data_IF_216213469626
#
_entry.id   IF_216213469626
#
_cell.length_a   1.000
_cell.length_b   1.000
_cell.length_c   1.000
_cell.angle_alpha   90.00
_cell.angle_beta   90.00
_cell.angle_gamma   90.00
#
_symmetry.space_group_name_H-M   'P 1'
#
loop_
_entity.id
_entity.type
_entity.pdbx_description
1 polymer ?
#
# COMPACT_ATOMS: atom_id res chain seq x y z
N UNK A 1 -21.33 28.35 12.89
CA UNK A 1 -21.01 27.12 12.18
C UNK A 1 -20.23 27.45 11.15
N UNK A 2 -19.79 26.06 10.90
CA UNK A 2 -18.27 26.20 9.70
C UNK A 2 -19.23 24.55 8.42
N UNK A 3 -18.60 25.45 7.89
CA UNK A 3 -19.26 24.84 6.32
C UNK A 3 -18.14 24.42 5.62
N UNK A 4 -18.08 23.28 5.54
CA UNK A 4 -16.97 22.47 4.90
C UNK A 4 -17.02 22.24 3.31
N UNK A 5 -16.24 22.43 2.44
CA UNK A 5 -15.35 22.20 1.24
C UNK A 5 -14.76 21.42 0.66
N UNK A 6 -14.34 20.20 1.77
CA UNK A 6 -13.47 19.41 1.42
C UNK A 6 -13.78 18.65 0.26
N UNK A 7 -14.48 18.16 -0.44
CA UNK A 7 -14.28 17.47 -1.80
C UNK A 7 -13.89 18.64 -3.09
N UNK A 8 -14.14 19.87 -3.14
CA UNK A 8 -13.59 20.44 -3.83
C UNK A 8 -12.46 20.73 -4.19
N UNK A 9 -11.69 20.74 -2.42
CA UNK A 9 -10.21 20.81 -2.31
C UNK A 9 -9.59 19.70 -2.41
N UNK A 10 -10.05 18.42 -2.00
CA UNK A 10 -9.39 16.93 -2.26
C UNK A 10 -9.14 16.71 -3.82
N UNK A 11 -10.28 17.37 -5.05
CA UNK A 11 -10.44 17.31 -6.56
C UNK A 11 -9.05 18.44 -6.70
N UNK A 12 -8.67 19.50 -6.13
CA UNK A 12 -7.64 19.97 -6.56
C UNK A 12 -6.02 19.58 -6.09
N UNK A 13 -6.21 19.01 -5.42
CA UNK A 13 -4.92 18.41 -5.18
C UNK A 13 -5.07 17.06 -6.20
N UNK A 14 -5.98 16.35 -6.69
CA UNK A 14 -6.27 14.89 -7.31
C UNK A 14 -5.25 15.68 -8.56
N UNK A 15 -5.85 16.75 -8.83
CA UNK A 15 -5.75 17.52 -10.16
C UNK A 15 -4.09 17.94 -10.19
N UNK A 16 -3.22 18.14 -9.22
CA UNK A 16 -2.04 18.21 -9.33
C UNK A 16 -1.28 17.38 -9.79
N UNK A 17 -1.83 16.24 -9.66
CA UNK A 17 -0.79 14.75 -10.38
C UNK A 17 -1.19 14.64 -11.56
N UNK A 18 -1.49 15.74 -12.36
CA UNK A 18 -1.79 15.73 -14.12
C UNK A 18 -0.69 16.62 -14.42
N UNK A 19 -0.30 17.75 -13.12
CA UNK A 19 0.57 19.19 -13.48
C UNK A 19 1.93 18.13 -13.71
N UNK A 20 2.59 19.36 -14.76
CA UNK A 20 4.37 18.94 -14.88
C UNK A 20 4.69 20.06 -14.59
N UNK A 21 4.44 21.44 -14.12
CA UNK A 21 4.80 22.74 -13.74
C UNK A 21 5.92 22.87 -12.43
N UNK A 22 4.80 22.24 -11.55
CA UNK A 22 5.53 22.86 -9.99
C UNK A 22 5.68 21.13 -9.02
N UNK A 23 6.29 20.13 -9.62
CA UNK A 23 6.80 19.10 -9.50
C UNK A 23 8.22 19.24 -8.31
N UNK A 24 8.53 19.07 -7.14
CA UNK A 24 10.13 19.20 -6.70
C UNK A 24 10.52 17.69 -6.32
N UNK A 25 9.89 16.47 -6.96
CA UNK A 25 10.25 15.17 -6.57
C UNK A 25 10.08 14.34 -7.73
N UNK A 26 10.64 13.58 -8.23
CA UNK A 26 10.95 12.33 -8.95
C UNK A 26 10.57 10.73 -8.04
N UNK A 27 9.79 10.02 -8.49
CA UNK A 27 9.64 8.82 -7.19
C UNK A 27 9.48 7.55 -8.86
N UNK A 28 10.14 6.47 -8.99
CA UNK A 28 10.39 5.72 -10.03
C UNK A 28 9.95 4.26 -9.17
N UNK A 29 9.09 3.66 -9.90
CA UNK A 29 8.29 2.74 -9.02
C UNK A 29 8.24 1.50 -10.40
N UNK A 30 8.56 0.46 -9.69
CA UNK A 30 8.35 -1.14 -10.64
C UNK A 30 9.77 -1.48 -10.62
N UNK A 31 9.58 -2.63 -11.20
CA UNK A 31 10.78 -3.07 -11.58
C UNK A 31 10.55 -3.66 -13.52
N UNK A 32 12.30 -3.69 -13.92
CA UNK A 32 12.25 -3.57 -15.00
C UNK A 32 11.61 -4.75 -15.46
N UNK A 33 10.89 -5.21 -16.47
CA UNK A 33 10.77 -3.86 -17.85
C UNK A 33 9.65 -2.69 -17.58
N UNK A 34 8.87 -3.05 -16.02
CA UNK A 34 7.44 -2.37 -15.92
C UNK A 34 7.89 -0.97 -15.11
N UNK A 35 8.74 0.10 -14.93
CA UNK A 35 9.14 0.98 -14.44
C UNK A 35 8.53 2.02 -14.91
N UNK A 36 7.70 2.80 -14.02
CA UNK A 36 7.02 4.10 -14.28
C UNK A 36 7.99 5.44 -13.47
N UNK A 37 7.74 6.72 -14.10
CA UNK A 37 8.57 7.98 -13.13
C UNK A 37 7.17 8.31 -12.59
N UNK A 38 6.84 8.53 -11.66
CA UNK A 38 5.89 9.80 -11.17
C UNK A 38 6.69 10.82 -10.48
N UNK A 39 5.87 12.03 -10.95
CA UNK A 39 6.00 13.31 -10.87
C UNK A 39 5.64 13.87 -9.55
N UNK A 40 5.66 14.81 -8.58
CA UNK A 40 4.98 14.72 -7.25
C UNK A 40 5.53 15.80 -6.60
N UNK A 41 4.59 15.95 -5.47
CA UNK A 41 5.23 17.21 -4.25
C UNK A 41 5.51 16.49 -3.33
N UNK A 42 6.78 17.54 -2.89
CA UNK A 42 7.40 16.82 -0.89
C UNK A 42 6.61 16.92 0.01
N UNK A 43 5.87 18.27 -0.18
CA UNK A 43 5.24 18.69 0.80
C UNK A 43 3.99 17.61 0.69
N UNK A 44 3.17 17.06 0.07
CA UNK A 44 2.02 16.53 -0.06
C UNK A 44 2.22 14.92 0.81
N UNK A 45 2.95 14.52 0.03
CA UNK A 45 4.01 13.52 0.41
C UNK A 45 4.26 13.00 2.21
N UNK A 46 4.97 13.95 2.45
CA UNK A 46 5.61 14.48 3.84
C UNK A 46 4.77 14.40 4.69
N UNK A 47 3.61 15.12 4.16
CA UNK A 47 2.31 15.30 5.18
C UNK A 47 1.68 14.01 5.31
N UNK A 48 1.44 13.52 4.49
CA UNK A 48 0.18 11.96 4.56
C UNK A 48 0.91 10.83 4.34
N UNK A 49 2.63 10.68 4.34
CA UNK A 49 3.58 9.41 4.99
C UNK A 49 4.33 9.86 5.42
N UNK A 50 4.24 9.05 7.03
CA UNK A 50 5.53 9.26 7.63
C UNK A 50 6.95 8.76 6.93
N UNK A 51 6.63 7.61 6.30
CA UNK A 51 7.44 6.70 5.60
C UNK A 51 8.39 7.87 4.30
N UNK A 52 7.97 8.37 3.92
CA UNK A 52 8.32 9.44 2.57
C UNK A 52 8.73 10.71 3.29
N UNK A 53 8.35 11.35 4.41
CA UNK A 53 8.88 12.19 5.37
C UNK A 53 9.82 11.77 5.57
N UNK A 54 10.77 10.66 6.19
CA UNK A 54 11.81 10.34 6.82
C UNK A 54 13.03 10.18 5.15
N UNK A 55 12.42 9.18 4.19
CA UNK A 55 13.22 8.85 3.01
C UNK A 55 13.86 10.14 2.40
N UNK A 56 12.57 11.50 2.69
CA UNK A 56 12.81 12.74 2.02
C UNK A 56 13.81 13.60 2.61
N UNK A 57 13.64 13.64 4.04
CA UNK A 57 14.38 13.96 5.11
C UNK A 57 15.97 13.70 4.96
N UNK A 58 16.36 12.66 4.72
CA UNK A 58 17.70 11.57 4.91
C UNK A 58 17.98 12.10 3.06
N UNK A 59 17.61 12.17 2.32
CA UNK A 59 18.06 12.80 0.89
C UNK A 59 18.29 14.14 0.96
N UNK A 60 18.06 14.98 1.92
CA UNK A 60 18.28 16.47 2.37
C UNK A 60 20.03 16.67 2.39
N UNK A 61 20.69 15.73 2.86
CA UNK A 61 22.37 15.80 3.13
C UNK A 61 23.18 15.36 2.16
N UNK A 62 22.38 14.21 0.74
CA UNK A 62 23.18 14.63 -0.60
C UNK A 62 22.89 15.07 -1.24
N UNK A 63 22.37 16.11 -1.14
CA UNK A 63 22.25 17.17 -2.59
C UNK A 63 23.11 18.02 -2.47
N UNK A 64 24.27 17.81 -3.14
CA UNK A 64 25.57 18.95 -3.41
C UNK A 64 24.97 19.58 -4.72
N UNK A 65 24.32 18.51 -5.23
CA UNK A 65 24.33 18.95 -6.49
C UNK A 65 22.77 19.01 -7.14
N UNK A 66 22.13 19.91 -8.20
CA UNK A 66 20.76 20.09 -8.40
C UNK A 66 19.73 18.67 -8.82
N UNK A 67 20.30 17.81 -8.49
CA UNK A 67 20.17 16.21 -8.58
C UNK A 67 18.16 16.53 -8.03
N UNK A 68 17.55 16.17 -8.48
CA UNK A 68 16.13 15.81 -8.27
C UNK A 68 16.40 14.88 -7.63
N UNK A 69 15.65 14.65 -6.07
CA UNK A 69 15.31 13.82 -4.95
C UNK A 69 14.67 12.32 -5.95
N UNK A 70 15.46 11.50 -5.86
CA UNK A 70 15.13 10.32 -6.95
C UNK A 70 14.80 9.15 -5.57
N UNK A 71 13.58 8.42 -5.11
CA UNK A 71 12.97 7.58 -4.60
C UNK A 71 12.45 6.51 -5.07
N UNK A 72 13.02 5.29 -4.62
CA UNK A 72 12.43 3.84 -5.29
C UNK A 72 11.26 3.08 -4.74
N UNK A 73 10.94 2.62 -5.96
CA UNK A 73 9.55 1.62 -4.96
C UNK A 73 9.80 0.49 -5.81
N UNK A 74 10.62 -0.61 -5.64
CA UNK A 74 10.60 -1.44 -7.00
C UNK A 74 9.61 -2.47 -6.65
N UNK A 75 9.11 -2.61 -5.19
CA UNK A 75 8.41 -3.35 -4.67
C UNK A 75 6.64 -3.39 -5.36
N UNK A 76 6.32 -1.99 -5.72
CA UNK A 76 5.10 -1.42 -5.94
C UNK A 76 5.22 -1.76 -7.34
N UNK A 77 4.08 -1.64 -7.89
CA UNK A 77 3.40 -1.91 -9.28
C UNK A 77 3.03 -0.42 -9.71
N UNK A 78 3.14 0.08 -10.90
CA UNK A 78 2.70 1.45 -11.06
C UNK A 78 1.54 1.32 -11.27
N UNK A 79 0.77 0.93 -11.37
CA UNK A 79 -1.11 0.79 -10.98
C UNK A 79 -0.95 0.85 -9.72
N UNK A 80 -0.85 -0.13 -8.87
CA UNK A 80 -1.30 -0.12 -7.22
C UNK A 80 -0.44 1.51 -6.99
N UNK A 81 0.63 1.80 -7.02
CA UNK A 81 1.14 2.95 -6.88
C UNK A 81 0.30 4.47 -7.14
N UNK A 82 -0.02 4.52 -8.25
CA UNK A 82 -0.96 5.09 -8.82
C UNK A 82 -2.76 5.42 -8.17
N UNK A 83 -2.75 4.08 -7.51
CA UNK A 83 -4.32 4.44 -6.78
C UNK A 83 -3.38 4.99 -5.21
N UNK A 84 -2.68 4.07 -4.86
CA UNK A 84 -2.33 5.03 -3.34
C UNK A 84 -1.73 6.37 -3.48
N UNK A 85 -1.39 6.65 -4.50
CA UNK A 85 -0.99 8.36 -4.75
C UNK A 85 -2.32 9.51 -4.71
N UNK A 86 -3.11 8.61 -5.85
CA UNK A 86 -4.27 9.33 -5.63
C UNK A 86 -5.06 9.35 -3.96
N UNK A 87 -5.06 8.60 -3.38
CA UNK A 87 -5.28 8.18 -1.95
C UNK A 87 -4.59 9.45 -0.91
N UNK A 88 -3.05 9.39 -1.51
CA UNK A 88 -2.26 10.28 -0.72
C UNK A 88 -3.01 11.77 -1.09
N UNK A 89 -3.12 12.30 -2.43
CA UNK A 89 -3.76 13.42 -2.49
C UNK A 89 -4.98 14.04 -2.18
N UNK A 90 -5.72 13.29 -2.26
CA UNK A 90 -7.18 13.40 -3.07
C UNK A 90 -7.92 12.72 -1.15
N UNK A 91 -7.15 11.67 -0.31
CA UNK A 91 -7.94 10.86 0.53
C UNK A 91 -8.96 10.14 -0.07
N UNK A 92 -8.99 9.63 -1.80
CA UNK A 92 -10.24 8.86 -2.04
C UNK A 92 -9.34 7.58 -2.16
N UNK A 93 -9.61 6.19 -2.24
CA UNK A 93 -9.39 5.04 -2.26
C UNK A 93 -10.46 4.35 -3.55
N UNK A 94 -10.04 4.23 -4.49
CA UNK A 94 -10.53 3.43 -5.79
C UNK A 94 -10.31 2.37 -5.87
N UNK A 95 -11.44 1.02 -5.39
CA UNK A 95 -11.13 -0.52 -5.72
C UNK A 95 -12.22 -0.90 -6.49
N UNK A 96 -13.00 0.00 -7.32
CA UNK A 96 -13.23 -0.18 -8.62
C UNK A 96 -12.90 -1.15 -9.68
N UNK A 97 -12.95 -2.16 -9.66
CA UNK A 97 -12.54 -3.00 -10.97
C UNK A 97 -11.40 -3.52 -10.66
N UNK A 98 -10.79 -3.54 -9.47
CA UNK A 98 -9.96 -4.01 -8.47
C UNK A 98 -10.48 -5.69 -8.20
N UNK A 99 -9.46 -6.57 -8.40
CA UNK A 99 -10.25 -7.79 -7.86
C UNK A 99 -9.19 -8.06 -6.20
N UNK A 100 -9.53 -9.42 -5.61
CA UNK A 100 -8.79 -9.39 -4.40
C UNK A 100 -7.29 -9.96 -3.99
N UNK A 101 -6.87 -9.57 -4.83
CA UNK A 101 -4.76 -9.81 -5.25
C UNK A 101 -4.97 -8.55 -5.45
N UNK A 102 -5.40 -7.60 -6.17
CA UNK A 102 -5.12 -6.77 -6.71
C UNK A 102 -4.96 -5.42 -4.76
N UNK A 103 -6.25 -5.68 -4.34
CA UNK A 103 -6.44 -4.65 -3.47
C UNK A 103 -5.49 -5.25 -2.49
N UNK A 104 -5.13 -6.73 -1.85
CA UNK A 104 -4.13 -7.07 -1.07
C UNK A 104 -2.77 -6.55 -1.60
N UNK A 105 -2.42 -6.23 -2.19
CA UNK A 105 -0.80 -5.68 -2.95
C UNK A 105 -1.33 -4.20 -2.88
N UNK A 106 -2.70 -2.99 -2.50
CA UNK A 106 -2.33 -2.40 -2.45
C UNK A 106 -2.46 -1.96 -0.85
N UNK A 107 -2.99 -2.98 0.18
CA UNK A 107 -2.54 -3.21 1.12
C UNK A 107 -0.72 -3.26 1.76
N UNK A 108 0.17 -3.98 0.49
CA UNK A 108 1.06 -4.53 1.14
C UNK A 108 1.75 -3.30 0.87
N UNK A 109 1.46 -1.98 -0.09
CA UNK A 109 2.12 -0.90 -0.76
C UNK A 109 1.80 0.28 0.58
N UNK A 110 0.21 -0.20 0.80
CA UNK A 110 0.22 0.83 2.45
C UNK A 110 0.91 0.66 3.43
N UNK A 111 1.45 -0.53 4.06
CA UNK A 111 2.43 -0.91 4.97
C UNK A 111 3.91 -0.89 4.45
N UNK A 112 4.38 -0.66 3.43
CA UNK A 112 5.51 0.22 2.89
C UNK A 112 5.96 1.59 2.85
N UNK A 113 4.67 2.24 2.78
CA UNK A 113 4.29 3.84 3.00
C UNK A 113 4.15 4.25 4.05
N UNK A 114 4.02 3.34 5.06
CA UNK A 114 3.49 3.60 6.64
C UNK A 114 1.83 4.48 6.83
N UNK A 115 1.06 4.14 5.77
CA UNK A 115 -0.44 5.16 5.29
C UNK A 115 -1.74 4.22 6.82
N UNK A 116 -0.94 4.14 7.79
CA UNK A 116 -2.52 3.71 8.71
C UNK A 116 -3.21 3.56 8.66
N UNK A 117 -4.11 4.58 7.94
CA UNK A 117 -5.39 4.94 8.04
C UNK A 117 -5.68 3.83 7.03
N UNK A 118 -4.84 4.12 6.06
CA UNK A 118 -5.54 2.64 5.07
C UNK A 118 -5.24 1.06 4.88
N UNK A 119 -4.24 1.38 5.70
CA UNK A 119 -4.18 -0.49 6.33
C UNK A 119 -5.06 -0.56 7.24
N UNK A 120 -5.68 0.04 7.94
CA UNK A 120 -6.74 -0.44 9.10
C UNK A 120 -7.91 -0.68 8.15
N UNK A 121 -8.02 0.25 7.19
CA UNK A 121 -9.68 0.56 5.92
C UNK A 121 -9.66 -1.14 5.04
N UNK A 122 -8.22 -1.34 4.80
CA UNK A 122 -8.05 -2.18 3.55
C UNK A 122 -8.56 -3.76 4.44
N UNK A 123 -8.05 -3.58 5.72
CA UNK A 123 -7.67 -5.50 5.83
C UNK A 123 -9.59 -5.48 6.38
N UNK A 124 -9.87 -4.64 7.33
CA UNK A 124 -11.63 -4.70 7.35
C UNK A 124 -11.94 -5.09 6.27
N UNK A 125 -12.07 -4.29 5.18
CA UNK A 125 -12.70 -4.84 3.84
C UNK A 125 -12.32 -6.09 2.73
N UNK A 126 -10.94 -6.22 3.33
CA UNK A 126 -10.80 -7.43 3.23
C UNK A 126 -11.47 -9.04 3.44
N UNK A 127 -11.58 -8.54 4.86
CA UNK A 127 -12.21 -9.66 5.59
C UNK A 127 -13.37 -9.78 5.72
N UNK A 128 -14.07 -8.58 5.58
CA UNK A 128 -15.57 -9.06 5.06
C UNK A 128 -16.46 -9.00 3.77
N UNK A 129 -15.54 -8.52 2.87
CA UNK A 129 -16.04 -8.28 1.23
C UNK A 129 -15.57 -9.94 0.86
N UNK A 130 -13.76 -10.31 0.90
CA UNK A 130 -12.83 -11.08 -0.08
C UNK A 130 -12.35 -12.03 0.76
N UNK A 131 -13.07 -12.44 2.20
CA UNK A 131 -13.20 -13.66 3.00
C UNK A 131 -13.21 -15.04 2.06
N UNK A 132 -13.70 -15.35 1.24
CA UNK A 132 -13.82 -16.40 0.46
C UNK A 132 -12.46 -16.61 -0.47
N UNK A 133 -11.91 -15.69 -1.32
CA UNK A 133 -10.30 -15.30 -1.76
C UNK A 133 -9.47 -15.41 -1.33
N UNK A 134 -9.76 -15.02 0.27
CA UNK A 134 -8.63 -15.04 1.59
C UNK A 134 -8.28 -16.90 2.38
N UNK A 135 -9.84 -17.57 2.08
CA UNK A 135 -9.68 -18.51 2.59
C UNK A 135 -9.28 -19.49 1.27
N UNK A 136 -9.24 -19.46 0.24
CA UNK A 136 -8.95 -19.71 -1.12
C UNK A 136 -7.51 -20.08 -1.07
N UNK A 137 -7.37 -18.71 -0.82
CA UNK A 137 -5.45 -18.05 -0.93
C UNK A 137 -4.82 -18.40 0.69
N UNK A 138 -4.99 -18.82 1.04
CA UNK A 138 -4.72 -19.06 2.88
C UNK A 138 -3.28 -19.42 3.06
N UNK A 139 -2.29 -19.93 2.59
CA UNK A 139 -1.22 -20.08 2.65
C UNK A 139 -0.08 -18.82 2.16
N UNK A 140 -0.70 -18.68 0.97
CA UNK A 140 -0.23 -17.00 0.98
C UNK A 140 -0.21 -15.74 1.55
N UNK A 141 -1.88 -15.79 2.01
CA UNK A 141 -1.80 -14.81 2.94
C UNK A 141 -1.11 -14.95 4.18
N UNK A 142 -1.54 -16.09 4.78
CA UNK A 142 -0.42 -16.11 6.25
C UNK A 142 0.93 -16.05 6.01
N UNK A 143 1.62 -16.60 5.04
CA UNK A 143 2.93 -16.65 4.92
C UNK A 143 3.10 -14.69 4.72
N UNK A 144 2.36 -13.97 3.90
CA UNK A 144 3.03 -12.84 4.24
C UNK A 144 2.62 -11.75 4.96
N UNK A 145 1.08 -12.33 5.66
CA UNK A 145 0.40 -11.40 6.79
C UNK A 145 1.73 -11.39 7.55
N UNK A 146 2.12 -12.24 7.94
CA UNK A 146 3.21 -12.66 9.39
C UNK A 146 4.73 -11.98 8.94
N UNK A 147 4.91 -11.53 7.72
CA UNK A 147 6.45 -10.86 7.55
C UNK A 147 5.64 -9.26 7.83
N UNK A 148 4.38 -8.90 8.04
CA UNK A 148 4.29 -7.42 7.99
C UNK A 148 3.68 -7.02 9.65
N UNK A 149 4.25 -6.13 10.27
CA UNK A 149 3.61 -6.20 11.85
C UNK A 149 2.60 -5.56 11.79
N UNK A 150 2.48 -5.01 10.61
CA UNK A 150 1.08 -3.98 10.73
C UNK A 150 -0.44 -4.80 10.36
N UNK A 151 -0.38 -5.84 9.88
CA UNK A 151 -1.60 -6.70 9.08
C UNK A 151 -2.25 -7.30 10.41
N UNK A 152 -2.19 -7.02 11.66
CA UNK A 152 -2.85 -7.46 12.90
C UNK A 152 -3.82 -8.25 12.44
N UNK A 153 -4.99 -7.30 11.93
CA UNK A 153 -6.75 -8.30 11.70
C UNK A 153 -6.11 -9.06 10.84
N UNK A 154 -5.69 -9.46 9.68
CA UNK A 154 -5.59 -10.37 8.60
C UNK A 154 -4.84 -11.93 9.45
N UNK A 155 -3.64 -11.42 10.17
CA UNK A 155 -3.08 -12.49 11.43
C UNK A 155 -3.58 -13.23 12.07
N UNK A 156 -4.90 -12.16 12.85
CA UNK A 156 -6.45 -12.87 13.37
C UNK A 156 -6.84 -13.64 12.40
N UNK A 157 -7.34 -13.15 11.43
CA UNK A 157 -8.09 -13.83 10.63
C UNK A 157 -7.69 -15.02 10.34
N UNK A 158 -6.29 -15.33 9.92
CA UNK A 158 -5.93 -15.98 9.56
C UNK A 158 -6.16 -17.40 10.74
N UNK A 159 -5.10 -17.13 11.85
CA UNK A 159 -5.21 -17.91 13.32
C UNK A 159 -6.93 -18.06 13.64
N UNK A 160 -7.78 -17.44 13.53
CA UNK A 160 -8.90 -18.22 13.38
C UNK A 160 -9.32 -19.19 12.16
N UNK A 161 -8.91 -18.84 11.30
CA UNK A 161 -9.39 -19.85 9.98
C UNK A 161 -8.67 -21.33 10.09
N UNK A 162 -7.41 -20.93 10.97
CA UNK A 162 -6.63 -22.74 11.35
C UNK A 162 -7.21 -23.29 12.46
N UNK A 163 -7.47 -22.59 13.35
CA UNK A 163 -8.45 -22.96 14.34
C UNK A 163 -9.77 -23.75 14.31
N UNK A 164 -10.62 -22.98 13.37
CA UNK A 164 -11.93 -23.34 12.95
C UNK A 164 -11.97 -24.34 11.74
N UNK A 165 -10.70 -24.66 10.95
CA UNK A 165 -11.04 -25.55 9.95
C UNK A 165 -9.33 -25.73 9.27
N UNK A 166 -8.93 -26.44 10.32
CA UNK A 166 -7.22 -27.46 10.15
C UNK A 166 -7.45 -27.96 8.90
N UNK A 167 -8.39 -28.87 8.59
CA UNK A 167 -8.94 -29.80 7.65
C UNK A 167 -8.49 -29.08 6.33
N UNK A 168 -8.84 -28.23 5.89
CA UNK A 168 -9.34 -26.91 4.87
C UNK A 168 -7.21 -26.12 4.83
N UNK A 169 -6.65 -26.19 5.84
CA UNK A 169 -5.51 -25.54 5.44
C UNK A 169 -4.45 -26.69 4.99
N UNK A 170 -4.86 -28.05 5.86
CA UNK A 170 -4.00 -29.16 5.79
C UNK A 170 -3.68 -28.89 3.94
N UNK A 171 -5.08 -28.93 3.54
CA UNK A 171 -5.29 -29.25 1.91
C UNK A 171 -4.58 -27.87 1.22
N UNK A 172 -4.50 -26.74 2.10
CA UNK A 172 -4.04 -25.62 1.11
C UNK A 172 -2.58 -25.19 1.28
N UNK A 173 -2.03 -26.07 2.15
CA UNK A 173 -0.50 -26.18 2.55
C UNK A 173 0.50 -26.42 1.56
N UNK A 174 0.90 -26.09 0.85
CA UNK A 174 2.12 -27.23 0.29
C UNK A 174 3.19 -27.20 1.85
N UNK A 175 3.17 -28.10 2.40
CA UNK A 175 3.95 -28.33 4.14
C UNK A 175 5.54 -27.89 3.12
N UNK A 176 6.07 -28.35 2.43
CA UNK A 176 7.60 -28.03 2.30
C UNK A 176 7.91 -26.24 2.36
N UNK A 177 7.25 -25.37 2.55
CA UNK A 177 6.90 -24.12 2.36
C UNK A 177 6.69 -23.21 4.20
N UNK A 178 6.52 -24.04 4.64
CA UNK A 178 6.50 -23.57 6.27
C UNK A 178 7.76 -23.43 6.92
N UNK A 179 8.20 -22.19 7.92
CA UNK A 179 9.30 -22.19 8.29
C UNK A 179 9.32 -22.22 9.91
N UNK A 180 9.75 -22.66 10.58
CA UNK A 180 9.71 -23.14 12.20
C UNK A 180 9.11 -21.89 13.26
N UNK A 181 8.94 -20.37 12.56
CA UNK A 181 8.34 -19.70 13.08
C UNK A 181 6.65 -19.13 13.24
N UNK A 182 6.21 -20.60 12.40
CA UNK A 182 4.79 -20.26 11.70
C UNK A 182 3.64 -21.09 12.70
N UNK A 183 4.45 -21.36 13.51
CA UNK A 183 4.00 -22.49 14.91
C UNK A 183 3.75 -22.16 16.16
#
# INVERSE_FOLDING_TARGET
MSTQFFSKLSQNYIELLDDSEYYDITIEVGKDPNVKIFRSHKIILCYRSPCLRRSLASSKNQSKDNVLTNIKFPNISPEVFQIILRYIYGGILSLSGQDASEIFQILLAADELFLQELIDYLQKYLIENKSKWMEQHFEFIHRTSFQYNSLLEIQQFCTDFMAKSPEKVFKSLDFTSLSDKSL
#
